data_IF_648399238670
#
_entry.id   IF_648399238670
#
_cell.length_a   1.000
_cell.length_b   1.000
_cell.length_c   1.000
_cell.angle_alpha   90.00
_cell.angle_beta   90.00
_cell.angle_gamma   90.00
#
_symmetry.space_group_name_H-M   'P 1'
#
loop_
_entity.id
_entity.type
_entity.pdbx_description
1 polymer ?
#
# COMPACT_ATOMS: atom_id res chain seq x y z
N UNK A 1 -23.18 -41.37 15.23
CA UNK A 1 -23.14 -40.03 15.87
C UNK A 1 -21.50 -40.05 16.43
N UNK A 2 -20.88 -38.86 15.39
CA UNK A 2 -19.66 -38.46 15.49
C UNK A 2 -19.55 -37.36 15.61
N UNK A 3 -19.11 -36.83 17.08
CA UNK A 3 -19.27 -35.84 17.98
C UNK A 3 -18.44 -34.58 17.03
N UNK A 4 -18.38 -33.81 16.39
CA UNK A 4 -17.90 -32.77 15.96
C UNK A 4 -16.97 -31.91 17.34
N UNK A 5 -15.85 -32.00 17.81
CA UNK A 5 -15.30 -31.40 18.43
C UNK A 5 -15.22 -30.45 18.05
N UNK A 6 -15.73 -28.95 18.01
CA UNK A 6 -15.28 -27.33 18.38
C UNK A 6 -14.33 -27.19 18.99
N UNK A 7 -13.07 -27.50 18.44
CA UNK A 7 -11.89 -26.90 18.70
C UNK A 7 -11.74 -25.08 18.60
N UNK A 8 -12.45 -25.02 19.98
CA UNK A 8 -12.47 -23.15 20.79
C UNK A 8 -11.14 -22.75 20.73
N UNK A 9 -9.95 -22.67 19.77
CA UNK A 9 -8.96 -22.21 19.90
C UNK A 9 -8.72 -21.14 21.21
N UNK A 10 -8.45 -21.09 22.44
CA UNK A 10 -8.34 -20.54 23.31
C UNK A 10 -7.38 -19.34 23.17
N UNK A 11 -7.52 -18.22 22.48
CA UNK A 11 -6.43 -17.26 22.36
C UNK A 11 -7.35 -15.79 21.27
N UNK A 12 -8.28 -15.96 20.14
CA UNK A 12 -8.66 -15.43 19.67
C UNK A 12 -10.25 -14.41 20.03
N UNK A 13 -10.41 -14.19 20.36
CA UNK A 13 -11.34 -13.00 21.00
C UNK A 13 -11.21 -12.02 19.67
N UNK A 14 -12.14 -12.08 18.99
CA UNK A 14 -12.12 -10.77 18.46
C UNK A 14 -12.59 -9.47 18.96
N UNK A 15 -11.38 -8.87 19.66
CA UNK A 15 -11.23 -7.59 19.72
C UNK A 15 -11.67 -6.98 18.51
N UNK A 16 -12.87 -6.33 18.19
CA UNK A 16 -13.41 -5.41 17.47
C UNK A 16 -12.74 -4.20 17.57
N UNK A 17 -11.47 -3.80 17.97
CA UNK A 17 -11.06 -2.51 17.53
C UNK A 17 -11.70 -1.53 16.97
N UNK A 18 -11.95 -0.31 17.26
CA UNK A 18 -12.39 0.47 16.01
C UNK A 18 -11.41 0.77 14.69
N UNK A 19 -11.85 0.92 13.63
CA UNK A 19 -11.12 1.10 12.71
C UNK A 19 -9.92 2.36 12.64
N UNK A 20 -10.22 3.85 13.25
CA UNK A 20 -9.39 4.83 13.12
C UNK A 20 -8.70 4.34 14.35
N UNK A 21 -8.59 3.25 15.53
CA UNK A 21 -7.81 3.09 16.22
C UNK A 21 -6.30 2.52 15.86
N UNK A 22 -6.83 1.49 14.99
CA UNK A 22 -5.12 0.95 14.26
C UNK A 22 -4.30 2.39 13.25
N UNK A 23 -5.35 3.46 12.99
CA UNK A 23 -4.91 4.17 11.96
C UNK A 23 -4.19 5.50 13.35
N UNK A 24 -4.66 5.45 14.50
CA UNK A 24 -4.42 6.62 15.17
C UNK A 24 -2.77 5.92 15.70
N UNK A 25 -2.83 4.10 16.11
CA UNK A 25 -1.91 3.72 16.48
C UNK A 25 -0.37 3.65 15.18
N UNK A 26 -1.04 3.47 14.21
CA UNK A 26 0.22 3.56 12.59
C UNK A 26 0.71 4.80 12.75
N UNK A 27 -0.29 6.09 12.75
CA UNK A 27 0.41 7.83 12.87
C UNK A 27 1.07 7.69 13.59
N UNK A 28 0.50 7.30 14.90
CA UNK A 28 1.92 7.29 16.50
C UNK A 28 3.11 7.14 16.28
N UNK A 29 3.49 5.33 15.71
CA UNK A 29 4.25 4.62 15.27
C UNK A 29 5.13 5.68 14.07
N UNK A 30 4.41 6.38 13.02
CA UNK A 30 5.03 6.82 12.02
C UNK A 30 5.86 8.02 12.25
N UNK A 31 4.85 9.18 13.41
CA UNK A 31 5.58 9.91 13.74
C UNK A 31 6.72 9.98 14.36
N UNK A 32 6.75 8.73 15.48
CA UNK A 32 7.63 7.83 16.14
C UNK A 32 8.73 8.02 15.30
N UNK A 33 8.56 7.18 14.19
CA UNK A 33 9.57 6.84 13.17
C UNK A 33 10.12 8.49 12.41
N UNK A 34 9.79 9.82 12.19
CA UNK A 34 9.74 10.42 11.85
C UNK A 34 10.91 11.50 12.87
N UNK A 35 10.72 11.19 14.00
CA UNK A 35 10.93 11.66 14.95
C UNK A 35 12.40 11.08 15.33
N UNK A 36 12.91 9.72 14.66
CA UNK A 36 14.41 9.12 15.02
C UNK A 36 15.22 9.08 13.80
N UNK A 37 16.31 9.28 13.82
CA UNK A 37 17.69 8.46 12.82
C UNK A 37 18.53 6.80 13.39
N UNK A 38 17.58 6.61 14.57
CA UNK A 38 18.44 5.39 15.57
C UNK A 38 18.16 4.41 14.87
N UNK A 39 18.54 3.67 13.74
CA UNK A 39 18.75 2.26 12.97
C UNK A 39 18.19 1.13 13.64
N UNK A 40 18.00 1.35 14.98
CA UNK A 40 17.58 0.25 15.75
C UNK A 40 16.44 -0.21 16.36
N UNK A 41 16.09 1.47 16.48
CA UNK A 41 14.69 1.74 16.92
C UNK A 41 13.32 1.95 15.24
N UNK A 42 14.34 2.15 14.41
CA UNK A 42 13.58 2.30 13.37
C UNK A 42 12.94 0.50 12.96
N UNK A 43 13.67 -0.07 13.23
CA UNK A 43 14.40 -1.76 12.57
C UNK A 43 12.97 -2.43 14.10
N UNK A 44 12.95 -1.65 15.13
CA UNK A 44 11.84 -2.14 16.35
C UNK A 44 10.22 -1.82 15.65
N UNK A 45 10.35 -0.75 15.44
CA UNK A 45 8.69 0.03 15.31
C UNK A 45 8.73 -0.62 13.57
N UNK A 46 9.56 -1.19 12.90
CA UNK A 46 8.86 -2.41 11.84
C UNK A 46 8.64 -3.38 12.45
N UNK A 47 9.74 -3.88 13.69
CA UNK A 47 8.91 -5.55 14.04
C UNK A 47 7.53 -5.46 14.98
N UNK A 48 7.82 -4.50 15.77
CA UNK A 48 6.51 -4.29 16.17
C UNK A 48 5.43 -4.47 15.18
N UNK A 49 5.39 -3.62 14.01
CA UNK A 49 4.18 -3.27 13.36
C UNK A 49 4.03 -4.58 12.50
N UNK A 50 5.56 -5.31 12.19
CA UNK A 50 5.19 -7.17 11.66
C UNK A 50 4.59 -7.89 12.38
N UNK A 51 5.16 -8.18 13.28
CA UNK A 51 4.75 -8.85 14.58
C UNK A 51 2.72 -8.58 14.84
N UNK A 52 2.46 -6.81 14.98
CA UNK A 52 0.55 -6.75 15.28
C UNK A 52 0.00 -7.19 14.40
N UNK A 53 0.43 -7.25 12.59
CA UNK A 53 -0.18 -7.19 11.98
C UNK A 53 -0.31 -8.89 11.66
N UNK A 54 0.96 -9.64 11.69
CA UNK A 54 0.77 -11.14 11.75
C UNK A 54 -0.16 -11.85 12.65
N UNK A 55 -0.02 -11.37 13.80
CA UNK A 55 -1.32 -11.91 15.37
C UNK A 55 -2.74 -10.86 14.62
N UNK A 56 -2.75 -10.19 13.99
CA UNK A 56 -3.99 -9.68 13.76
C UNK A 56 -4.82 -9.79 12.48
N UNK A 57 -3.75 -10.37 11.84
CA UNK A 57 -4.44 -10.07 10.00
C UNK A 57 -5.26 -10.84 9.73
N UNK A 58 -6.59 -10.35 9.38
CA UNK A 58 -7.74 -10.65 8.64
C UNK A 58 -8.04 -11.20 7.96
N UNK A 59 -8.60 -12.67 7.29
CA UNK A 59 -8.39 -13.40 6.18
C UNK A 59 -9.22 -12.62 5.17
N UNK A 60 -8.72 -11.44 4.83
CA UNK A 60 -9.37 -10.95 3.88
C UNK A 60 -8.39 -10.09 2.51
N UNK A 61 -8.54 -9.68 1.36
CA UNK A 61 -7.96 -9.70 0.19
C UNK A 61 -6.74 -8.46 1.07
N UNK A 62 -7.45 -7.48 1.56
CA UNK A 62 -6.90 -6.34 1.62
C UNK A 62 -5.31 -6.49 2.79
N UNK A 63 -5.54 -7.48 3.28
CA UNK A 63 -4.62 -7.86 4.53
C UNK A 63 -3.51 -8.14 3.66
N UNK A 64 -3.45 -8.40 2.99
CA UNK A 64 -2.05 -8.48 1.78
C UNK A 64 -1.36 -7.52 1.50
N UNK A 65 -2.06 -6.12 1.64
CA UNK A 65 -1.25 -4.87 1.44
C UNK A 65 0.12 -4.76 2.05
N UNK A 66 0.16 -5.42 3.32
CA UNK A 66 1.24 -5.02 4.32
C UNK A 66 2.43 -6.05 3.48
N UNK A 67 2.61 -7.11 2.69
CA UNK A 67 3.40 -7.34 2.03
C UNK A 67 4.20 -6.26 0.84
N UNK A 68 3.24 -6.04 0.14
CA UNK A 68 3.44 -4.91 -0.90
C UNK A 68 3.99 -3.68 -0.06
N UNK A 69 3.83 -3.47 0.80
CA UNK A 69 4.08 -2.04 1.83
C UNK A 69 5.57 -2.32 2.16
N UNK A 70 5.96 -3.22 2.44
CA UNK A 70 7.20 -3.96 3.04
C UNK A 70 8.34 -3.89 1.74
N UNK A 71 7.58 -4.31 0.96
CA UNK A 71 8.52 -4.48 -0.44
C UNK A 71 9.11 -3.25 -1.07
N UNK A 72 7.46 -1.72 -0.95
CA UNK A 72 8.18 -1.21 -1.15
C UNK A 72 9.10 -0.32 -0.49
N UNK A 73 9.02 -0.63 0.74
CA UNK A 73 9.73 0.10 1.71
C UNK A 73 11.24 -0.53 1.53
N UNK A 74 11.50 -1.52 0.92
CA UNK A 74 12.69 -1.97 0.56
C UNK A 74 13.25 -1.14 -0.80
N UNK A 75 12.64 -0.83 -1.92
CA UNK A 75 12.94 -0.79 -3.31
C UNK A 75 13.17 0.76 -2.13
N UNK A 76 12.71 1.50 -1.51
CA UNK A 76 13.18 2.70 -1.63
C UNK A 76 14.21 3.24 -0.98
N UNK A 77 14.74 2.03 0.13
CA UNK A 77 15.68 2.26 1.03
C UNK A 77 17.14 1.63 -0.27
N UNK A 78 16.75 0.71 -0.89
CA UNK A 78 17.36 0.52 -2.41
C UNK A 78 17.50 1.82 -3.35
N UNK A 79 16.36 2.71 -3.53
CA UNK A 79 16.42 3.63 -4.70
C UNK A 79 17.44 4.88 -4.01
N UNK A 80 16.88 5.16 -1.94
CA UNK A 80 17.88 6.22 -1.86
C UNK A 80 19.20 5.83 -1.66
N UNK A 81 19.47 4.42 -1.87
CA UNK A 81 21.12 4.53 -1.76
C UNK A 81 21.68 4.31 -3.18
N UNK A 82 21.17 4.02 -4.17
CA UNK A 82 21.63 4.07 -5.61
C UNK A 82 21.96 5.70 -5.90
N UNK A 83 20.61 6.08 -5.65
CA UNK A 83 20.49 7.86 -5.76
C UNK A 83 21.69 8.51 -5.08
N UNK A 84 22.54 8.25 -3.85
CA UNK A 84 23.17 8.28 -3.26
C UNK A 84 24.80 8.31 -3.62
N UNK A 85 24.91 6.96 -4.40
CA UNK A 85 25.87 6.66 -5.10
C UNK A 85 26.06 7.34 -6.42
N UNK A 86 24.92 7.55 -7.26
CA UNK A 86 24.79 7.55 -8.69
C UNK A 86 25.25 9.38 -8.77
N UNK A 87 24.86 10.25 -7.86
CA UNK A 87 24.62 11.97 -7.43
C UNK A 87 24.79 12.85 -6.42
N UNK A 88 25.19 11.81 -4.98
CA UNK A 88 25.77 11.71 -3.74
C UNK A 88 26.83 12.82 -3.63
N UNK A 89 26.49 14.01 -3.15
CA UNK A 89 27.64 14.56 -2.40
C UNK A 89 28.56 14.11 -1.90
N UNK A 90 29.66 13.96 -2.11
CA UNK A 90 30.94 13.41 -1.54
C UNK A 90 31.23 14.28 -0.23
N UNK A 91 30.30 13.40 0.80
CA UNK A 91 30.14 14.07 2.56
C UNK A 91 30.69 13.01 3.39
N UNK A 92 32.10 12.69 3.75
CA UNK A 92 32.52 12.39 4.79
C UNK A 92 34.41 12.38 4.68
N UNK A 93 34.91 11.51 5.25
CA UNK A 93 36.66 11.15 5.27
C UNK A 93 36.72 10.06 4.86
N UNK A 94 35.89 8.92 4.62
CA UNK A 94 36.83 7.84 4.00
C UNK A 94 35.80 7.78 3.12
N UNK A 95 37.11 7.22 1.62
CA UNK A 95 36.47 6.73 0.75
C UNK A 95 36.69 5.34 0.22
N UNK A 96 35.39 4.74 -0.11
CA UNK A 96 35.59 3.17 -0.53
C UNK A 96 35.35 3.08 -1.66
N UNK A 97 34.87 3.77 -2.80
CA UNK A 97 35.13 3.61 -4.09
C UNK A 97 35.67 4.85 -4.75
N UNK A 98 36.72 5.33 -5.50
CA UNK A 98 36.96 6.27 -6.29
C UNK A 98 36.42 5.76 -7.61
N UNK A 99 35.25 6.50 -7.92
CA UNK A 99 34.75 6.37 -9.19
C UNK A 99 35.18 7.80 -10.04
N UNK A 100 35.30 8.19 -11.67
CA UNK A 100 35.61 8.79 -12.14
C UNK A 100 34.08 9.62 -12.09
N UNK A 101 34.17 11.00 -12.10
CA UNK A 101 33.17 12.21 -11.76
C UNK A 101 32.89 12.79 -13.17
N UNK A 102 31.92 12.39 -14.02
CA UNK A 102 31.63 13.39 -14.81
C UNK A 102 30.88 14.58 -14.50
N UNK A 103 31.32 15.73 -14.72
CA UNK A 103 30.67 16.89 -14.63
C UNK A 103 29.46 17.12 -15.74
N UNK A 104 28.13 17.65 -15.59
CA UNK A 104 27.21 17.55 -15.96
C UNK A 104 27.29 18.97 -16.88
N UNK A 105 26.38 19.28 -17.89
CA UNK A 105 26.23 20.82 -18.45
C UNK A 105 25.91 21.67 -17.55
N UNK A 106 26.67 23.17 -17.35
CA UNK A 106 25.98 23.72 -17.05
C UNK A 106 24.59 24.19 -16.57
N UNK A 107 23.53 23.91 -17.99
CA UNK A 107 22.16 23.71 -17.31
C UNK A 107 21.44 22.89 -16.74
N UNK A 108 22.01 21.72 -16.02
CA UNK A 108 21.37 20.45 -15.24
C UNK A 108 22.38 21.30 -13.84
N UNK A 109 21.95 22.39 -13.13
CA UNK A 109 22.89 23.32 -11.92
C UNK A 109 24.01 22.40 -10.77
N UNK A 110 24.79 21.98 -11.86
CA UNK A 110 26.11 21.76 -11.29
C UNK A 110 26.13 19.66 -10.83
N UNK A 111 24.90 19.27 -11.02
CA UNK A 111 24.80 18.03 -10.65
C UNK A 111 26.18 17.56 -11.20
N UNK A 112 26.81 16.60 -10.65
CA UNK A 112 27.93 15.78 -11.02
C UNK A 112 27.26 14.07 -10.71
N UNK A 113 27.84 13.78 -11.93
CA UNK A 113 27.09 11.79 -11.95
C UNK A 113 28.52 11.34 -11.29
N UNK A 114 28.64 10.47 -10.60
CA UNK A 114 29.87 9.51 -10.07
C UNK A 114 30.45 10.83 -9.24
N UNK A 115 32.07 10.37 -8.77
CA UNK A 115 32.54 10.78 -7.74
C UNK A 115 33.46 9.98 -6.23
N UNK A 116 33.91 10.62 -5.38
CA UNK A 116 34.49 9.63 -4.16
C UNK A 116 33.30 8.97 -3.84
N UNK A 117 32.74 8.07 -3.58
CA UNK A 117 31.55 7.49 -2.81
C UNK A 117 32.28 7.27 -1.19
N UNK A 118 31.66 8.37 -0.58
CA UNK A 118 32.10 7.92 0.93
C UNK A 118 31.07 7.18 1.77
N UNK A 119 32.15 6.27 3.05
CA UNK A 119 31.16 5.16 3.41
C UNK A 119 29.96 6.19 4.72
N UNK A 120 30.12 7.38 4.80
CA UNK A 120 29.44 8.05 5.74
C UNK A 120 28.04 8.82 5.17
N UNK A 121 27.98 8.64 3.53
CA UNK A 121 27.38 9.19 2.55
C UNK A 121 26.37 8.26 1.77
N UNK A 122 26.84 6.86 2.09
CA UNK A 122 25.78 5.43 2.00
C UNK A 122 25.26 5.47 3.02
N UNK A 123 25.87 5.72 4.19
CA UNK A 123 24.76 5.40 5.64
C UNK A 123 24.25 6.59 6.38
N UNK A 124 24.22 7.45 5.65
CA UNK A 124 22.58 8.62 5.94
C UNK A 124 22.13 8.21 4.97
N UNK A 125 22.16 8.17 3.58
CA UNK A 125 21.44 7.89 2.54
C UNK A 125 20.30 6.40 3.01
N UNK A 126 21.22 5.47 3.92
CA UNK A 126 20.57 4.41 4.21
C UNK A 126 19.98 4.43 5.35
N UNK A 127 19.93 5.37 6.38
CA UNK A 127 19.86 6.02 7.50
C UNK A 127 18.28 6.43 6.70
N UNK A 128 18.37 7.42 6.12
CA UNK A 128 17.25 8.09 5.13
C UNK A 128 15.97 7.18 4.87
N UNK A 129 16.73 6.23 3.73
CA UNK A 129 15.61 5.31 3.75
C UNK A 129 15.06 4.17 4.22
N UNK A 130 16.15 4.32 5.54
CA UNK A 130 15.06 3.36 6.76
C UNK A 130 13.89 4.06 7.03
N UNK A 131 14.18 4.98 7.48
CA UNK A 131 13.08 6.19 8.10
C UNK A 131 11.59 6.08 6.92
N UNK A 132 12.06 6.84 5.74
CA UNK A 132 10.61 6.66 4.94
C UNK A 132 10.22 5.37 5.10
N UNK A 133 10.43 4.14 4.79
CA UNK A 133 10.42 2.56 5.05
C UNK A 133 10.02 2.49 5.86
N UNK A 134 10.38 2.92 7.11
CA UNK A 134 9.63 2.35 8.50
C UNK A 134 8.25 3.41 8.54
N UNK A 135 8.15 4.65 7.70
CA UNK A 135 6.55 5.03 7.75
C UNK A 135 5.87 4.70 6.80
N UNK A 136 6.37 3.74 5.75
CA UNK A 136 5.49 3.29 4.25
C UNK A 136 5.23 2.10 5.20
N UNK A 137 5.51 1.16 6.00
CA UNK A 137 5.12 0.23 6.40
C UNK A 137 4.19 -0.01 7.80
N UNK A 138 4.68 1.77 8.49
CA UNK A 138 3.19 1.71 9.44
C UNK A 138 2.11 2.09 8.65
N UNK A 139 1.72 2.76 7.63
CA UNK A 139 0.84 3.52 6.73
C UNK A 139 0.63 1.64 6.28
N UNK A 140 1.22 1.16 5.82
CA UNK A 140 0.79 -0.26 4.96
C UNK A 140 -0.08 -1.63 6.24
N UNK A 141 0.74 -1.08 7.58
CA UNK A 141 0.06 -2.43 9.00
C UNK A 141 -1.42 -1.30 9.17
N UNK A 142 -1.50 0.09 8.97
CA UNK A 142 -2.79 0.59 9.36
C UNK A 142 -3.64 -0.20 8.34
N UNK A 143 -3.29 0.54 6.73
CA UNK A 143 -4.14 -0.99 5.84
C UNK A 143 -4.14 -2.16 5.80
N UNK A 144 -3.60 -2.57 5.90
CA UNK A 144 -3.86 -4.18 6.45
C UNK A 144 -4.62 -4.62 7.73
N UNK A 145 -5.09 -3.88 8.90
CA UNK A 145 -5.84 -3.92 9.67
C UNK A 145 -6.74 -3.28 9.57
N UNK A 146 -7.24 -2.33 9.43
CA UNK A 146 -8.31 -1.56 9.22
C UNK A 146 -9.24 -1.77 8.09
N UNK A 147 -10.26 -2.16 8.05
CA UNK A 147 -11.29 -2.10 7.25
C UNK A 147 -11.86 -0.86 6.50
N UNK A 148 -11.73 -0.98 5.60
CA UNK A 148 -11.78 0.35 4.39
C UNK A 148 -13.14 0.78 4.51
N UNK A 149 -14.60 -0.26 4.28
CA UNK A 149 -15.62 -0.37 4.32
C UNK A 149 -16.34 0.26 5.96
N UNK A 150 -15.58 -0.57 7.26
CA UNK A 150 -15.83 0.13 8.34
C UNK A 150 -15.74 1.42 8.58
N UNK A 151 -14.71 1.80 8.47
CA UNK A 151 -13.99 3.16 8.39
C UNK A 151 -14.50 4.50 7.83
N UNK A 152 -15.35 4.03 6.80
CA UNK A 152 -16.23 4.71 5.92
C UNK A 152 -17.44 4.95 6.83
N UNK A 153 -17.92 4.23 7.26
CA UNK A 153 -19.09 3.94 8.00
C UNK A 153 -19.21 4.46 9.37
N UNK A 154 -17.83 5.07 10.02
CA UNK A 154 -17.41 5.46 11.31
C UNK A 154 -17.36 7.40 10.91
N UNK A 155 -17.70 8.11 9.57
CA UNK A 155 -17.18 9.13 9.15
C UNK A 155 -18.28 10.14 10.15
N UNK A 156 -17.96 11.13 10.36
CA UNK A 156 -19.11 12.21 11.22
C UNK A 156 -20.31 12.18 10.20
N UNK A 157 -21.43 12.65 10.71
CA UNK A 157 -22.51 12.93 9.78
C UNK A 157 -22.14 14.31 9.01
N UNK A 158 -21.34 15.18 9.39
CA UNK A 158 -21.07 16.25 8.68
C UNK A 158 -20.47 15.95 7.10
N UNK A 159 -19.99 15.13 6.88
CA UNK A 159 -19.52 14.37 5.62
C UNK A 159 -20.48 13.37 4.91
N UNK A 160 -21.84 13.20 5.63
CA UNK A 160 -22.95 12.02 4.96
C UNK A 160 -23.06 12.04 3.58
N UNK A 161 -22.97 13.06 3.14
CA UNK A 161 -23.50 13.02 1.62
C UNK A 161 -22.08 12.27 0.95
N UNK A 162 -20.72 12.83 1.42
CA UNK A 162 -19.45 12.48 0.57
C UNK A 162 -19.41 11.01 1.22
N UNK A 163 -19.61 10.85 2.06
CA UNK A 163 -19.16 9.36 2.64
C UNK A 163 -20.15 8.38 2.64
N UNK A 164 -21.76 8.58 1.80
CA UNK A 164 -22.22 7.88 0.73
C UNK A 164 -22.04 7.14 -0.54
N UNK A 165 -21.76 8.22 -0.74
CA UNK A 165 -20.83 8.73 -2.50
C UNK A 165 -19.88 7.63 -2.77
N UNK A 166 -19.34 7.80 -1.63
CA UNK A 166 -17.74 6.62 -1.70
C UNK A 166 -18.50 5.96 -0.81
N UNK A 167 -19.12 5.17 0.02
CA UNK A 167 -19.46 3.53 0.13
C UNK A 167 -20.37 3.00 -0.87
N UNK A 168 -20.96 4.06 -1.34
CA UNK A 168 -21.82 3.86 -2.74
C UNK A 168 -20.56 3.08 -4.07
N UNK A 169 -19.66 4.02 -4.48
CA UNK A 169 -18.34 3.57 -4.94
C UNK A 169 -17.60 2.72 -5.18
N UNK A 170 -17.64 2.42 -3.64
CA UNK A 170 -16.76 0.94 -3.17
C UNK A 170 -17.36 -0.02 -3.56
N UNK A 171 -18.79 0.22 -3.18
CA UNK A 171 -19.49 -1.38 -2.63
C UNK A 171 -19.89 -1.59 -4.55
N UNK A 172 -20.05 -0.50 -5.60
CA UNK A 172 -20.30 -0.53 -6.72
C UNK A 172 -19.14 -1.42 -7.61
N UNK A 173 -18.15 -0.71 -6.95
CA UNK A 173 -16.29 -1.48 -8.03
C UNK A 173 -16.42 -2.92 -7.63
N UNK A 174 -16.26 -3.70 -6.87
CA UNK A 174 -16.48 -4.77 -7.11
C UNK A 174 -17.00 -5.79 -7.67
N UNK A 175 -18.51 -4.88 -7.94
CA UNK A 175 -19.73 -5.60 -8.74
C UNK A 175 -18.82 -5.76 -9.71
N UNK A 176 -18.99 -4.00 -10.71
CA UNK A 176 -18.59 -3.78 -11.62
C UNK A 176 -17.39 -4.73 -12.23
N UNK A 177 -16.44 -4.97 -11.95
CA UNK A 177 -15.22 -5.71 -11.96
C UNK A 177 -15.89 -7.89 -11.99
N UNK A 178 -16.99 -7.63 -11.21
CA UNK A 178 -17.51 -9.32 -11.97
C UNK A 178 -18.41 -9.10 -12.83
N UNK A 179 -18.83 -8.12 -13.37
CA UNK A 179 -19.72 -8.29 -13.93
C UNK A 179 -19.20 -8.26 -15.58
N UNK A 180 -17.89 -7.01 -15.58
CA UNK A 180 -17.09 -7.01 -16.71
C UNK A 180 -16.39 -8.63 -17.00
N UNK A 181 -16.16 -8.99 -16.11
CA UNK A 181 -15.58 -10.66 -16.14
C UNK A 181 -16.28 -11.58 -16.85
N UNK A 182 -17.81 -11.59 -16.03
CA UNK A 182 -18.73 -12.14 -16.77
C UNK A 182 -18.71 -12.16 -18.26
N UNK A 183 -19.25 -10.67 -18.58
CA UNK A 183 -19.26 -10.53 -19.76
C UNK A 183 -18.38 -10.78 -20.56
N UNK A 184 -16.75 -10.56 -19.96
CA UNK A 184 -15.76 -11.12 -21.02
C UNK A 184 -15.98 -12.60 -20.92
N UNK A 185 -15.78 -13.67 -20.05
CA UNK A 185 -15.76 -14.93 -20.60
C UNK A 185 -16.93 -15.52 -21.16
N UNK A 186 -18.56 -14.74 -21.37
CA UNK A 186 -19.73 -15.12 -22.13
C UNK A 186 -18.95 -14.85 -23.43
N UNK A 187 -18.38 -13.28 -23.91
CA UNK A 187 -17.82 -13.12 -25.03
C UNK A 187 -16.91 -14.39 -25.37
N UNK A 188 -15.96 -14.23 -25.03
CA UNK A 188 -14.88 -15.54 -25.46
C UNK A 188 -15.55 -17.14 -25.69
N UNK A 189 -16.58 -17.31 -24.78
CA UNK A 189 -17.19 -18.72 -25.31
C UNK A 189 -18.01 -18.59 -26.85
N UNK A 190 -18.34 -16.95 -27.03
CA UNK A 190 -18.96 -16.48 -28.13
C UNK A 190 -18.08 -16.47 -29.36
N UNK A 191 -16.58 -16.51 -29.08
CA UNK A 191 -15.91 -16.63 -30.46
C UNK A 191 -15.30 -14.98 -30.52
N UNK A 192 -16.23 -14.02 -29.70
CA UNK A 192 -16.14 -12.68 -29.74
C UNK A 192 -14.24 -11.77 -29.48
N UNK A 193 -13.80 -11.00 -29.77
CA UNK A 193 -12.28 -10.51 -29.31
C UNK A 193 -12.59 -9.66 -27.92
N UNK A 194 -11.66 -10.79 -26.81
CA UNK A 194 -11.53 -9.83 -25.37
C UNK A 194 -11.00 -9.66 -25.38
N UNK A 195 -10.06 -8.93 -26.02
CA UNK A 195 -9.13 -7.87 -26.06
C UNK A 195 -8.99 -6.95 -26.92
N UNK A 196 -8.16 -5.12 -26.54
CA UNK A 196 -8.35 -4.03 -27.45
C UNK A 196 -9.61 -3.52 -27.17
N UNK A 197 -9.40 -1.82 -27.65
CA UNK A 197 -10.82 -0.51 -27.70
C UNK A 197 -12.30 -1.05 -27.94
N UNK A 198 -12.31 -2.01 -29.22
CA UNK A 198 -13.52 -2.40 -29.85
C UNK A 198 -14.14 -3.36 -28.70
N UNK A 199 -13.29 -4.52 -27.85
CA UNK A 199 -13.65 -5.76 -27.09
C UNK A 199 -14.09 -4.47 -25.49
N UNK A 200 -13.84 -3.54 -25.22
CA UNK A 200 -13.99 -2.71 -24.28
C UNK A 200 -15.26 -2.15 -24.41
N UNK A 201 -15.01 -1.20 -25.49
CA UNK A 201 -16.57 -0.64 -25.98
C UNK A 201 -17.75 -1.55 -26.14
N UNK A 202 -17.38 -2.94 -26.50
CA UNK A 202 -19.02 -4.03 -26.88
C UNK A 202 -19.19 -4.35 -25.42
N UNK A 203 -18.42 -4.21 -24.18
CA UNK A 203 -18.66 -4.73 -23.15
C UNK A 203 -19.07 -3.84 -22.46
N UNK A 204 -19.09 -2.50 -22.80
CA UNK A 204 -19.94 -1.71 -21.75
C UNK A 204 -21.28 -1.31 -21.86
N UNK A 205 -22.02 -1.79 -22.69
CA UNK A 205 -23.26 -1.65 -22.86
C UNK A 205 -24.05 -2.69 -21.87
N UNK A 206 -23.49 -4.17 -22.19
CA UNK A 206 -24.27 -5.15 -21.48
C UNK A 206 -24.26 -4.99 -19.87
N UNK A 207 -22.72 -4.42 -19.30
CA UNK A 207 -22.76 -4.05 -18.24
C UNK A 207 -23.69 -2.61 -17.64
N UNK A 208 -23.85 -1.55 -18.53
CA UNK A 208 -24.48 -0.41 -18.49
C UNK A 208 -25.84 -0.67 -18.02
N UNK A 209 -26.53 -2.03 -19.12
CA UNK A 209 -27.93 -2.28 -18.82
C UNK A 209 -28.31 -3.42 -17.71
N UNK A 210 -27.09 -3.82 -17.30
CA UNK A 210 -27.14 -4.52 -16.06
C UNK A 210 -27.29 -3.80 -14.59
N UNK A 211 -26.59 -2.84 -14.63
CA UNK A 211 -26.63 -1.39 -13.78
C UNK A 211 -27.95 -0.89 -13.57
N UNK A 212 -28.19 -0.28 -15.14
CA UNK A 212 -29.73 0.03 -14.94
C UNK A 212 -31.18 -0.92 -14.59
N UNK A 213 -30.82 -2.46 -14.84
CA UNK A 213 -31.48 -2.92 -14.12
C UNK A 213 -31.95 -3.00 -12.55
N UNK A 214 -30.63 -3.40 -12.21
CA UNK A 214 -30.35 -3.47 -10.50
C UNK A 214 -30.66 -2.20 -9.97
N UNK A 215 -30.22 -1.35 -10.57
CA UNK A 215 -30.87 0.05 -9.83
C UNK A 215 -32.36 0.30 -9.65
N UNK A 216 -33.35 -0.12 -11.10
CA UNK A 216 -34.77 -0.19 -11.14
C UNK A 216 -34.94 -1.38 -9.92
N UNK A 217 -34.40 -2.34 -9.78
CA UNK A 217 -34.81 -3.38 -8.73
C UNK A 217 -34.42 -2.70 -7.36
N UNK A 218 -33.78 -1.97 -7.12
CA UNK A 218 -33.41 -1.22 -5.58
C UNK A 218 -34.46 -0.08 -5.48
N UNK A 219 -35.07 0.09 -6.16
CA UNK A 219 -35.73 1.64 -6.35
C UNK A 219 -37.14 0.98 -5.98
N UNK A 220 -37.78 -0.35 -5.97
CA UNK A 220 -39.33 -0.85 -6.33
C UNK A 220 -39.22 -1.84 -4.96
#
# INVERSE_FOLDING_TARGET
MTGARWRVGAGALPRWLHPGAWWAWALGLAAAASRTTNPLLLLLIIAVAAFVVSARKPDAPWARSFGFFLRLGIIVVTVRVLIQVLFGAAIGTTVLLPLPGIALPPWLAGVRLGGDVMLESILMAFYDGLRLATILVCIGAANSLASPSRLLKSVPAALYEVGVSVVVALTFTPQLVMDVTRVRSARHLRGRPTTGVRAIAGAAMPVFEGALDRSVTLAA
#
